data_IF_008847409408
#
_entry.id   IF_008847409408
#
_cell.length_a   1.000
_cell.length_b   1.000
_cell.length_c   1.000
_cell.angle_alpha   90.00
_cell.angle_beta   90.00
_cell.angle_gamma   90.00
#
_symmetry.space_group_name_H-M   'P 1'
#
loop_
_entity.id
_entity.type
_entity.pdbx_description
1 polymer ?
#
# COMPACT_ATOMS: atom_id res chain seq x y z
N UNK A 1 46.79 5.91 88.75
CA UNK A 1 47.13 7.34 88.31
C UNK A 1 46.25 8.16 87.38
N UNK A 2 45.32 8.96 86.99
CA UNK A 2 44.50 9.29 86.32
C UNK A 2 44.90 10.37 86.03
N UNK A 3 45.69 10.42 84.55
CA UNK A 3 45.93 11.47 83.54
C UNK A 3 44.62 12.27 82.80
N UNK A 4 44.54 13.51 83.15
CA UNK A 4 43.31 14.09 83.13
C UNK A 4 44.24 15.03 81.65
N UNK A 5 43.73 15.10 80.56
CA UNK A 5 43.92 15.68 79.08
C UNK A 5 42.91 16.56 79.04
N UNK A 6 43.12 18.06 79.42
CA UNK A 6 42.78 18.99 78.91
C UNK A 6 42.53 19.27 77.20
N UNK A 7 41.71 19.26 76.58
CA UNK A 7 41.82 19.68 74.82
C UNK A 7 41.68 21.08 75.40
N UNK A 8 42.53 21.84 75.20
CA UNK A 8 42.65 23.22 74.53
C UNK A 8 41.97 23.53 73.47
N UNK A 9 41.18 24.74 73.72
CA UNK A 9 39.36 24.71 72.27
C UNK A 9 40.42 26.06 71.68
N UNK A 10 41.71 26.12 71.85
CA UNK A 10 42.62 27.18 70.19
C UNK A 10 43.38 26.14 69.54
N UNK A 11 43.40 24.62 69.65
CA UNK A 11 43.92 24.07 68.35
C UNK A 11 43.01 23.83 67.17
N UNK A 12 42.30 24.93 66.61
CA UNK A 12 41.54 25.22 65.71
C UNK A 12 42.56 24.71 64.36
N UNK A 13 42.99 23.92 64.07
CA UNK A 13 43.63 23.11 62.47
C UNK A 13 42.27 23.98 62.26
N UNK A 14 42.54 24.54 60.39
CA UNK A 14 41.87 24.89 59.93
C UNK A 14 41.01 23.65 59.13
N UNK A 15 39.92 22.70 59.80
CA UNK A 15 39.67 21.92 58.62
C UNK A 15 39.13 22.40 57.37
N UNK A 16 40.05 22.60 56.13
CA UNK A 16 39.30 23.09 54.91
C UNK A 16 38.56 22.18 54.59
N UNK A 17 37.57 22.26 54.74
CA UNK A 17 36.57 20.98 53.46
C UNK A 17 37.10 20.97 52.47
N UNK A 18 37.57 20.00 52.08
CA UNK A 18 37.57 20.02 50.41
C UNK A 18 36.32 19.58 50.23
N UNK A 19 36.24 21.00 49.18
CA UNK A 19 35.06 21.55 48.32
C UNK A 19 35.67 20.27 47.44
N UNK A 20 34.87 19.26 47.04
CA UNK A 20 35.48 18.32 45.58
C UNK A 20 35.12 19.80 44.54
N UNK A 21 36.18 20.16 44.20
CA UNK A 21 36.22 20.82 42.86
C UNK A 21 35.85 20.24 42.02
N UNK A 22 34.42 20.36 41.30
CA UNK A 22 34.69 20.52 39.90
C UNK A 22 35.43 20.43 39.09
N UNK A 23 35.92 19.62 38.48
CA UNK A 23 37.22 19.68 37.88
C UNK A 23 37.00 20.28 37.07
N UNK A 24 38.00 20.94 36.52
CA UNK A 24 37.54 22.26 35.44
C UNK A 24 38.21 21.55 34.01
N UNK A 25 37.23 21.17 33.30
CA UNK A 25 37.71 20.68 32.07
C UNK A 25 38.84 21.78 31.50
N UNK A 26 39.96 20.66 31.16
CA UNK A 26 40.88 21.58 30.62
C UNK A 26 40.07 22.72 29.55
N UNK A 27 40.47 23.62 28.41
CA UNK A 27 40.10 24.77 27.96
C UNK A 27 40.47 23.94 26.11
N UNK A 28 41.02 22.60 26.49
CA UNK A 28 41.44 22.19 25.36
C UNK A 28 40.44 20.66 24.73
N UNK A 29 39.91 20.39 25.94
CA UNK A 29 38.91 19.36 25.79
C UNK A 29 37.57 19.96 25.67
N UNK A 30 37.42 21.43 26.26
CA UNK A 30 36.14 22.12 25.84
C UNK A 30 35.97 22.92 24.44
N UNK A 31 37.39 22.94 23.84
CA UNK A 31 37.25 23.73 22.26
C UNK A 31 36.90 22.01 21.65
N UNK A 32 36.93 20.84 21.75
CA UNK A 32 36.67 19.91 21.38
C UNK A 32 35.79 19.10 21.53
N UNK A 33 34.94 19.56 22.69
CA UNK A 33 33.45 19.14 22.88
C UNK A 33 32.40 19.77 22.79
N UNK A 34 32.80 21.11 22.64
CA UNK A 34 31.68 21.79 21.65
C UNK A 34 31.05 21.72 20.11
N UNK A 35 32.30 21.17 19.51
CA UNK A 35 31.94 21.00 18.07
C UNK A 35 31.09 19.20 17.99
N UNK A 36 31.98 18.68 19.06
CA UNK A 36 31.38 17.52 18.89
C UNK A 36 29.28 17.22 19.19
N UNK A 37 29.47 18.34 20.18
CA UNK A 37 28.17 18.65 20.98
C UNK A 37 27.39 19.16 19.98
N UNK A 38 27.50 20.05 19.23
CA UNK A 38 26.88 20.70 17.88
C UNK A 38 26.79 19.81 17.12
N UNK A 39 27.82 19.02 16.88
CA UNK A 39 27.61 17.53 15.48
C UNK A 39 26.30 16.91 16.42
N UNK A 40 26.22 16.49 17.69
CA UNK A 40 25.10 15.31 18.15
C UNK A 40 24.19 16.21 17.80
N UNK A 41 23.86 17.63 18.62
CA UNK A 41 22.52 17.92 18.36
C UNK A 41 22.32 18.05 17.19
N UNK A 42 22.78 18.32 15.69
CA UNK A 42 22.66 18.41 14.57
C UNK A 42 22.19 16.81 14.11
N UNK A 43 22.61 15.59 14.39
CA UNK A 43 22.10 14.74 14.21
C UNK A 43 20.86 14.26 14.85
N UNK A 44 21.08 14.24 15.82
CA UNK A 44 19.24 14.42 16.81
C UNK A 44 18.02 15.13 15.95
N UNK A 45 18.64 16.66 15.55
CA UNK A 45 17.92 17.24 15.04
C UNK A 45 17.24 16.76 13.36
N UNK A 46 18.06 15.85 12.47
CA UNK A 46 18.08 15.46 11.53
C UNK A 46 17.23 13.92 11.63
N UNK A 47 17.39 13.23 12.68
CA UNK A 47 16.38 12.56 12.78
C UNK A 47 15.55 12.36 13.23
N UNK A 48 14.96 13.67 13.78
CA UNK A 48 13.46 13.97 14.26
C UNK A 48 12.95 14.18 13.48
N UNK A 49 13.56 15.03 12.17
CA UNK A 49 12.62 15.38 11.02
C UNK A 49 12.52 14.39 9.91
N UNK A 50 13.72 13.68 9.84
CA UNK A 50 13.22 12.17 8.88
C UNK A 50 12.10 11.08 9.89
N UNK A 51 12.08 11.55 11.11
CA UNK A 51 10.99 10.66 11.29
C UNK A 51 9.59 11.15 11.18
N UNK A 52 9.80 12.50 11.29
CA UNK A 52 7.87 13.36 11.18
C UNK A 52 7.73 13.66 9.39
N UNK A 53 8.86 13.19 8.74
CA UNK A 53 8.84 13.49 7.35
C UNK A 53 7.68 12.18 6.33
N UNK A 54 6.71 12.49 5.62
CA UNK A 54 6.66 11.31 5.09
C UNK A 54 6.83 11.41 4.12
N UNK A 55 7.05 10.42 3.74
CA UNK A 55 7.99 10.43 1.74
C UNK A 55 7.07 9.49 0.90
N UNK A 56 6.79 9.25 -0.45
CA UNK A 56 5.86 8.54 -1.39
C UNK A 56 6.54 7.31 -1.57
N UNK A 57 6.59 6.45 -0.09
CA UNK A 57 7.09 5.44 -0.07
C UNK A 57 6.32 4.28 0.38
N UNK A 58 6.29 2.91 0.14
CA UNK A 58 4.99 2.44 0.33
C UNK A 58 6.05 0.58 0.94
N UNK A 59 5.71 0.52 2.36
CA UNK A 59 6.33 -1.10 2.41
C UNK A 59 5.12 -2.13 2.39
N UNK A 60 6.17 -3.27 1.28
CA UNK A 60 5.00 -4.53 1.28
C UNK A 60 6.01 -5.85 2.50
N UNK A 61 5.22 -5.76 3.45
CA UNK A 61 5.82 -6.38 4.78
C UNK A 61 4.79 -7.89 5.17
N UNK A 62 5.50 -8.86 4.97
CA UNK A 62 4.59 -10.16 5.46
C UNK A 62 4.30 -9.86 6.84
N UNK A 63 2.67 -9.87 7.32
CA UNK A 63 2.00 -9.89 8.54
C UNK A 63 1.66 -11.49 9.11
N UNK A 64 0.70 -11.57 9.45
CA UNK A 64 0.35 -12.77 10.02
C UNK A 64 0.24 -14.61 9.48
N UNK A 65 -0.27 -15.05 9.14
CA UNK A 65 -0.43 -16.38 8.69
C UNK A 65 -1.19 -17.25 9.53
N UNK A 66 -2.37 -17.05 9.06
CA UNK A 66 -3.56 -17.75 9.95
C UNK A 66 -4.07 -19.03 9.22
N UNK A 67 -3.97 -20.21 9.74
CA UNK A 67 -4.88 -21.18 9.41
C UNK A 67 -6.33 -21.50 8.62
N UNK A 68 -6.96 -21.55 7.38
CA UNK A 68 -8.14 -21.77 6.86
C UNK A 68 -9.18 -22.72 7.49
N UNK A 69 -8.26 -23.60 7.82
CA UNK A 69 -9.05 -25.37 7.91
C UNK A 69 -9.79 -25.05 9.70
N UNK A 70 -9.54 -24.25 10.74
CA UNK A 70 -10.25 -23.86 11.77
C UNK A 70 -11.88 -23.43 11.93
N UNK A 71 -11.67 -22.48 10.66
CA UNK A 71 -12.75 -21.59 10.30
C UNK A 71 -13.77 -22.41 9.34
N UNK A 72 -13.44 -23.45 8.95
CA UNK A 72 -15.08 -24.13 7.89
C UNK A 72 -15.13 -25.11 8.65
N UNK A 73 -16.58 -25.38 9.42
CA UNK A 73 -16.84 -26.52 10.19
C UNK A 73 -18.47 -27.08 9.06
N UNK A 74 -18.05 -27.78 8.63
CA UNK A 74 -19.50 -28.41 7.65
C UNK A 74 -20.23 -28.99 8.94
N UNK A 75 -21.30 -29.13 9.68
CA UNK A 75 -22.05 -29.60 10.20
C UNK A 75 -22.58 -30.95 9.84
N UNK A 76 -22.13 -32.26 10.60
CA UNK A 76 -22.46 -33.49 10.02
C UNK A 76 -23.58 -34.12 9.67
N UNK A 77 -23.32 -34.53 8.41
CA UNK A 77 -24.85 -35.63 7.94
C UNK A 77 -25.14 -35.43 6.28
N UNK A 78 -24.45 -34.32 5.88
CA UNK A 78 -25.18 -34.34 4.47
C UNK A 78 -23.86 -34.40 3.43
N UNK A 79 -22.67 -33.99 3.42
CA UNK A 79 -21.89 -34.00 2.58
C UNK A 79 -20.31 -34.53 2.36
N UNK A 80 -19.70 -35.63 2.10
CA UNK A 80 -18.39 -36.15 2.26
C UNK A 80 -17.33 -34.90 2.21
N UNK A 81 -17.24 -34.76 3.26
CA UNK A 81 -15.82 -33.49 3.51
C UNK A 81 -14.61 -34.33 3.07
N UNK A 82 -13.86 -33.75 2.12
CA UNK A 82 -12.54 -34.17 1.51
C UNK A 82 -11.58 -32.96 2.33
N UNK A 83 -10.50 -33.75 3.99
CA UNK A 83 -9.42 -32.69 4.33
C UNK A 83 -8.61 -32.51 3.12
N UNK A 84 -8.09 -31.74 2.64
CA UNK A 84 -6.65 -31.13 2.25
C UNK A 84 -5.56 -31.74 2.78
N UNK A 85 -4.55 -32.12 2.00
CA UNK A 85 -3.48 -32.64 2.79
C UNK A 85 -2.22 -32.08 2.99
N UNK A 86 -2.20 -30.81 2.93
CA UNK A 86 -1.76 -29.65 3.21
C UNK A 86 -2.76 -28.31 3.14
N UNK A 87 -2.56 -27.80 4.80
CA UNK A 87 -3.17 -26.52 5.03
C UNK A 87 -3.21 -25.13 4.08
N UNK A 88 -3.94 -24.27 3.96
CA UNK A 88 -4.41 -23.73 3.03
C UNK A 88 -4.18 -22.17 4.26
N UNK A 89 -3.15 -21.40 4.42
CA UNK A 89 -2.87 -19.97 4.97
C UNK A 89 -3.55 -18.94 4.27
N UNK A 90 -4.06 -17.98 4.95
CA UNK A 90 -4.12 -16.86 4.86
C UNK A 90 -3.12 -16.24 5.25
N UNK A 91 -2.53 -15.13 4.14
CA UNK A 91 -1.14 -14.58 4.83
C UNK A 91 -2.10 -12.90 4.81
N UNK A 92 -1.27 -12.00 5.41
CA UNK A 92 -1.83 -10.64 5.49
C UNK A 92 -0.67 -10.19 5.16
N UNK A 93 -0.84 -9.22 4.10
CA UNK A 93 0.66 -8.11 3.40
C UNK A 93 0.60 -6.81 3.73
N UNK A 94 1.26 -6.17 4.74
CA UNK A 94 0.86 -4.47 5.43
C UNK A 94 1.64 -4.08 4.36
N UNK A 95 1.15 -2.68 4.38
CA UNK A 95 1.08 -2.00 3.24
C UNK A 95 1.05 -0.41 3.48
N UNK A 96 2.06 0.42 4.64
CA UNK A 96 1.68 1.64 4.75
C UNK A 96 2.45 2.20 4.73
N UNK A 97 2.46 3.64 4.52
CA UNK A 97 3.36 4.77 3.83
C UNK A 97 4.56 5.24 4.70
N UNK A 98 5.78 5.00 4.72
CA UNK A 98 6.68 5.18 4.90
C UNK A 98 7.36 6.73 5.31
N UNK A 99 8.28 6.89 6.65
CA UNK A 99 8.91 7.90 6.89
C UNK A 99 10.17 8.09 6.00
N UNK A 100 11.22 9.05 5.63
CA UNK A 100 12.48 8.79 5.04
C UNK A 100 13.36 7.87 5.81
N UNK A 101 13.25 7.91 7.54
CA UNK A 101 14.07 6.97 7.99
C UNK A 101 13.42 5.49 7.87
N UNK A 102 11.78 5.41 7.93
CA UNK A 102 11.77 4.41 7.94
C UNK A 102 11.77 3.17 6.27
N UNK A 103 11.81 4.23 5.60
CA UNK A 103 12.17 3.65 4.02
C UNK A 103 13.87 3.32 4.15
N UNK A 104 14.98 3.75 5.02
CA UNK A 104 15.81 3.62 4.67
C UNK A 104 15.66 2.29 5.35
N UNK A 105 15.54 2.28 7.13
CA UNK A 105 15.25 0.71 7.29
C UNK A 105 15.12 -0.22 6.32
N UNK A 106 13.55 0.20 6.07
CA UNK A 106 13.09 -0.97 5.12
C UNK A 106 14.23 -1.59 3.74
N UNK A 107 14.95 -0.74 3.41
CA UNK A 107 16.27 -1.45 2.43
C UNK A 107 17.20 -2.01 2.93
N UNK A 108 17.74 -1.73 4.25
CA UNK A 108 18.13 -2.71 5.20
C UNK A 108 17.66 -4.14 5.27
N UNK A 109 16.77 -4.24 5.22
CA UNK A 109 15.95 -5.29 5.50
C UNK A 109 15.35 -5.86 4.59
N UNK A 110 15.96 -7.17 4.52
CA UNK A 110 15.63 -8.14 3.43
C UNK A 110 14.21 -8.76 3.46
N UNK A 111 13.26 -8.63 4.35
CA UNK A 111 11.44 -9.06 4.24
C UNK A 111 10.84 -7.73 3.94
N UNK A 112 11.48 -6.85 3.95
CA UNK A 112 10.48 -5.49 3.58
C UNK A 112 10.50 -5.04 2.09
N UNK A 113 9.76 -4.90 1.73
CA UNK A 113 10.02 -4.34 -0.12
C UNK A 113 9.62 -3.24 0.12
N UNK A 114 10.54 -1.99 -0.41
CA UNK A 114 10.01 -0.51 -0.59
C UNK A 114 10.00 0.18 -2.30
N UNK A 115 8.59 0.23 -2.54
CA UNK A 115 8.18 0.60 -3.45
C UNK A 115 7.92 1.91 -3.63
N UNK A 116 7.79 2.41 -4.56
CA UNK A 116 7.85 3.71 -4.77
C UNK A 116 5.80 3.58 -5.52
N UNK A 117 5.66 5.00 -5.11
CA UNK A 117 4.16 5.55 -5.44
C UNK A 117 3.55 4.69 -6.69
N UNK A 118 4.54 5.15 -7.63
CA UNK A 118 4.64 4.22 -9.15
C UNK A 118 4.10 2.87 -9.23
N UNK A 119 5.19 2.15 -8.92
CA UNK A 119 5.30 0.58 -8.59
C UNK A 119 4.03 0.05 -7.91
N UNK A 120 3.86 0.74 -6.99
CA UNK A 120 2.58 0.46 -5.95
C UNK A 120 0.91 0.54 -6.62
N UNK A 121 1.29 1.77 -6.97
CA UNK A 121 0.01 2.45 -7.78
C UNK A 121 -0.61 2.85 -9.18
N UNK A 122 0.69 2.46 -9.84
CA UNK A 122 0.53 3.29 -11.06
C UNK A 122 0.67 4.52 -11.33
N UNK A 123 -0.22 5.01 -11.87
CA UNK A 123 -0.75 6.64 -11.95
C UNK A 123 -0.78 7.28 -10.20
N UNK A 124 0.12 6.76 -9.36
CA UNK A 124 0.02 7.60 -8.18
C UNK A 124 -1.20 8.12 -7.47
N UNK A 125 -2.61 7.90 -7.69
CA UNK A 125 -3.75 7.84 -7.28
C UNK A 125 -3.96 6.74 -6.56
N UNK A 126 -3.93 7.12 -4.72
CA UNK A 126 -4.58 5.87 -3.88
C UNK A 126 -5.95 5.81 -3.77
N UNK A 127 -6.64 6.83 -3.91
CA UNK A 127 -8.45 6.82 -3.77
C UNK A 127 -8.51 6.02 -4.75
N UNK A 128 -8.06 6.31 -6.77
CA UNK A 128 -8.73 5.63 -7.39
C UNK A 128 -8.85 4.23 -7.35
N UNK A 129 -6.65 3.85 -7.13
CA UNK A 129 -6.68 2.38 -6.56
C UNK A 129 -7.40 1.92 -5.65
N UNK A 130 -7.74 2.37 -4.60
CA UNK A 130 -8.53 2.08 -3.59
C UNK A 130 -9.88 1.63 -4.46
N UNK A 131 -10.97 2.62 -4.99
CA UNK A 131 -12.12 2.38 -5.27
C UNK A 131 -12.36 0.95 -6.53
N UNK A 132 -11.18 0.90 -7.23
CA UNK A 132 -11.13 -0.05 -7.99
C UNK A 132 -11.08 -1.71 -8.15
N UNK A 133 -10.31 -1.85 -6.53
CA UNK A 133 -9.67 -2.51 -6.18
C UNK A 133 -10.70 -3.34 -4.84
N UNK A 134 -11.69 -2.43 -4.55
CA UNK A 134 -12.91 -2.50 -3.77
C UNK A 134 -13.87 -2.94 -4.34
N UNK A 135 -14.48 -2.23 -5.83
CA UNK A 135 -15.38 -2.95 -6.68
C UNK A 135 -14.89 -4.27 -7.13
N UNK A 136 -13.63 -4.45 -7.49
CA UNK A 136 -12.94 -5.77 -7.71
C UNK A 136 -13.44 -6.91 -6.56
N UNK A 137 -12.91 -6.66 -5.53
CA UNK A 137 -13.52 -7.56 -4.19
C UNK A 137 -14.60 -7.80 -4.44
N UNK A 138 -15.58 -6.46 -4.54
CA UNK A 138 -17.41 -7.03 -4.30
C UNK A 138 -17.47 -7.61 -5.53
N UNK A 139 -17.35 -7.39 -6.95
CA UNK A 139 -17.27 -8.46 -7.68
C UNK A 139 -16.95 -10.15 -7.79
N UNK A 140 -15.80 -10.09 -7.17
CA UNK A 140 -15.26 -11.79 -6.47
C UNK A 140 -16.47 -12.05 -5.88
N UNK A 141 -16.36 -11.42 -5.09
CA UNK A 141 -17.68 -11.88 -3.86
C UNK A 141 -18.96 -12.63 -4.41
N UNK A 142 -19.34 -11.72 -5.10
CA UNK A 142 -20.76 -12.03 -6.14
C UNK A 142 -20.43 -13.02 -7.38
N UNK A 143 -19.67 -13.32 -7.80
CA UNK A 143 -18.97 -14.78 -8.76
C UNK A 143 -18.92 -15.56 -7.96
N UNK A 144 -18.28 -15.82 -7.09
CA UNK A 144 -18.28 -16.86 -5.75
C UNK A 144 -18.87 -17.04 -5.43
N UNK A 145 -19.83 -16.45 -4.90
CA UNK A 145 -21.47 -16.94 -4.41
C UNK A 145 -22.34 -17.43 -5.73
N UNK A 146 -22.32 -17.51 -6.83
CA UNK A 146 -22.88 -17.33 -7.98
C UNK A 146 -22.44 -19.22 -8.45
N UNK A 147 -21.01 -19.17 -8.51
CA UNK A 147 -20.47 -20.29 -8.36
C UNK A 147 -20.58 -21.60 -7.53
N UNK A 148 -20.70 -21.30 -6.54
CA UNK A 148 -20.61 -21.88 -5.52
C UNK A 148 -22.76 -22.44 -5.49
N UNK A 149 -22.92 -21.36 -5.09
CA UNK A 149 -25.03 -21.74 -5.81
C UNK A 149 -25.30 -22.98 -7.18
N UNK A 150 -24.62 -22.46 -8.38
CA UNK A 150 -24.62 -23.49 -9.10
C UNK A 150 -23.90 -24.73 -8.97
N UNK A 151 -23.00 -25.11 -8.76
CA UNK A 151 -22.34 -26.21 -7.63
C UNK A 151 -23.12 -27.29 -6.96
N UNK A 152 -23.93 -25.88 -5.81
CA UNK A 152 -24.75 -26.90 -5.41
C UNK A 152 -26.12 -27.11 -6.12
N UNK A 153 -26.46 -27.12 -7.21
CA UNK A 153 -27.48 -26.85 -8.17
C UNK A 153 -29.04 -26.07 -7.90
N UNK A 154 -28.27 -25.27 -7.21
CA UNK A 154 -29.67 -23.95 -6.90
C UNK A 154 -29.78 -23.33 -8.12
N UNK A 155 -30.88 -22.64 -8.76
CA UNK A 155 -31.16 -21.42 -9.74
C UNK A 155 -30.61 -20.38 -9.78
N UNK A 156 -29.38 -20.31 -9.50
CA UNK A 156 -28.36 -18.90 -9.43
C UNK A 156 -28.79 -17.62 -10.83
N UNK A 157 -29.27 -16.97 -10.82
CA UNK A 157 -29.08 -15.97 -11.73
C UNK A 157 -27.56 -14.90 -11.69
N UNK A 158 -27.15 -15.23 -12.83
CA UNK A 158 -25.91 -13.81 -12.38
C UNK A 158 -26.40 -12.60 -13.34
N UNK A 159 -26.66 -11.22 -12.58
CA UNK A 159 -26.76 -10.44 -13.54
C UNK A 159 -25.25 -9.20 -13.58
N UNK A 160 -25.05 -9.43 -14.94
CA UNK A 160 -23.66 -8.30 -14.90
C UNK A 160 -23.96 -7.17 -14.69
N UNK A 161 -22.77 -6.22 -14.40
CA UNK A 161 -23.08 -4.89 -14.20
C UNK A 161 -22.18 -4.40 -15.10
N UNK A 162 -22.27 -2.69 -15.00
CA UNK A 162 -21.85 -2.11 -16.17
C UNK A 162 -20.15 -2.36 -16.79
N UNK A 163 -20.08 -2.08 -17.70
CA UNK A 163 -18.90 -2.41 -18.13
C UNK A 163 -18.14 -1.56 -17.88
N UNK A 164 -16.61 -1.76 -16.90
CA UNK A 164 -15.57 -0.85 -16.22
C UNK A 164 -14.14 -0.95 -16.96
N UNK A 165 -13.20 -0.07 -17.14
CA UNK A 165 -11.94 -0.39 -17.52
C UNK A 165 -11.65 -0.85 -16.30
N UNK A 166 -11.05 -1.74 -15.98
CA UNK A 166 -10.17 -2.29 -14.65
C UNK A 166 -8.80 -2.31 -14.95
N UNK A 167 -8.02 -2.21 -15.93
CA UNK A 167 -6.62 -2.11 -16.20
C UNK A 167 -6.23 -2.12 -17.67
N UNK A 168 -5.32 -2.11 -18.20
CA UNK A 168 -4.33 -2.39 -19.72
C UNK A 168 -3.28 -3.28 -19.31
N UNK A 169 -3.14 -4.17 -19.74
CA UNK A 169 -2.32 -5.55 -19.94
C UNK A 169 -1.06 -4.71 -20.91
N UNK A 170 0.08 -4.84 -20.21
CA UNK A 170 1.41 -4.27 -20.78
C UNK A 170 1.87 -4.59 -22.09
N UNK A 171 1.37 -5.94 -22.12
CA UNK A 171 1.99 -6.63 -23.75
C UNK A 171 1.03 -5.80 -25.12
N UNK A 172 -0.20 -5.58 -24.80
CA UNK A 172 -1.30 -4.66 -25.83
C UNK A 172 -0.84 -3.39 -25.19
N UNK A 173 0.08 -2.94 -24.48
CA UNK A 173 -0.16 -1.24 -24.44
C UNK A 173 1.33 -1.09 -24.11
N UNK A 174 2.50 -1.10 -24.96
CA UNK A 174 3.85 -0.96 -25.40
C UNK A 174 4.35 0.41 -24.87
N UNK A 175 5.06 1.12 -24.95
CA UNK A 175 5.60 2.82 -24.43
C UNK A 175 5.05 3.70 -25.86
N UNK A 176 5.62 2.40 -26.89
CA UNK A 176 5.50 3.34 -28.24
C UNK A 176 3.84 2.82 -29.01
N UNK A 177 2.75 2.72 -28.24
CA UNK A 177 1.64 2.45 -28.63
C UNK A 177 1.06 3.78 -29.38
N UNK A 178 0.36 3.73 -30.78
CA UNK A 178 0.07 4.90 -31.05
C UNK A 178 -1.14 6.11 -30.14
N UNK A 179 -1.01 7.25 -30.25
CA UNK A 179 -1.77 8.34 -29.29
C UNK A 179 -3.53 7.75 -28.96
N UNK A 180 -3.99 6.90 -30.16
CA UNK A 180 -5.36 6.72 -30.13
C UNK A 180 -5.80 4.99 -29.65
N UNK A 181 -4.76 4.64 -28.99
CA UNK A 181 -4.71 3.14 -28.24
C UNK A 181 -5.71 3.60 -27.05
N UNK A 182 -6.56 2.33 -26.68
CA UNK A 182 -7.58 2.64 -25.87
C UNK A 182 -6.82 2.91 -24.35
N UNK A 183 -5.29 2.35 -24.61
CA UNK A 183 -5.03 2.90 -22.95
C UNK A 183 -4.31 4.09 -23.34
N UNK A 184 -4.14 4.83 -24.40
CA UNK A 184 -3.93 6.39 -24.31
C UNK A 184 -4.91 7.08 -23.85
N UNK A 185 -5.90 6.73 -24.10
CA UNK A 185 -7.09 7.42 -24.27
C UNK A 185 -7.56 7.30 -23.07
N UNK A 186 -8.40 5.70 -22.56
CA UNK A 186 -9.17 5.50 -21.61
C UNK A 186 -8.69 5.28 -20.27
N UNK A 187 -8.98 5.70 -18.85
CA UNK A 187 -8.43 5.46 -17.82
C UNK A 187 -9.44 4.65 -17.27
N UNK A 188 -8.23 4.27 -16.20
CA UNK A 188 -8.77 3.02 -15.40
C UNK A 188 -9.99 3.44 -14.24
N UNK A 189 -11.30 2.45 -14.50
CA UNK A 189 -12.24 3.24 -13.50
C UNK A 189 -13.36 3.89 -14.61
N UNK A 190 -13.32 4.31 -15.95
CA UNK A 190 -14.09 4.54 -16.94
C UNK A 190 -15.19 3.49 -17.36
N UNK A 191 -16.29 4.36 -17.42
CA UNK A 191 -17.41 3.50 -17.63
C UNK A 191 -17.85 3.58 -19.07
N UNK A 192 -17.86 2.56 -20.03
CA UNK A 192 -18.08 2.42 -21.37
C UNK A 192 -19.89 2.56 -21.38
N UNK A 193 -20.26 3.52 -21.38
CA UNK A 193 -21.73 2.89 -22.18
C UNK A 193 -22.07 2.85 -23.91
N UNK A 194 -21.49 3.24 -24.21
CA UNK A 194 -21.49 2.67 -26.17
C UNK A 194 -20.07 2.65 -26.85
N UNK A 195 -20.51 1.73 -27.74
CA UNK A 195 -19.35 1.28 -28.73
C UNK A 195 -19.63 1.30 -30.04
N UNK A 196 -19.51 1.93 -30.94
CA UNK A 196 -19.56 2.29 -32.70
C UNK A 196 -18.36 2.13 -33.63
N UNK A 197 -18.36 1.33 -34.07
CA UNK A 197 -17.51 0.81 -35.20
C UNK A 197 -17.47 0.66 -36.48
N UNK A 198 -18.48 1.93 -36.95
CA UNK A 198 -19.08 2.37 -37.77
C UNK A 198 -20.23 1.78 -38.05
N UNK A 199 -21.07 0.98 -37.76
CA UNK A 199 -22.30 -0.03 -37.88
C UNK A 199 -23.70 0.94 -36.94
N UNK A 200 -22.48 1.81 -36.27
CA UNK A 200 -23.53 2.78 -35.37
C UNK A 200 -23.53 2.27 -33.71
N UNK A 201 -23.87 3.71 -33.24
CA UNK A 201 -23.77 3.19 -31.52
C UNK A 201 -24.61 1.82 -31.15
N UNK A 202 -23.58 1.05 -30.27
CA UNK A 202 -24.91 0.30 -29.91
C UNK A 202 -24.18 0.01 -28.08
N UNK A 203 -25.35 0.35 -27.61
CA UNK A 203 -25.51 0.42 -25.78
C UNK A 203 -25.08 -0.94 -25.10
N UNK A 204 -23.80 -0.25 -24.58
CA UNK A 204 -23.41 -1.48 -23.32
C UNK A 204 -23.81 -1.29 -22.08
N UNK A 205 -24.67 -2.13 -21.65
CA UNK A 205 -25.58 -2.53 -20.40
C UNK A 205 -24.79 -3.17 -19.59
N UNK A 206 -24.01 -4.32 -20.23
CA UNK A 206 -23.12 -5.41 -19.41
C UNK A 206 -22.19 -5.79 -20.15
N UNK A 207 -21.00 -6.29 -19.19
CA UNK A 207 -19.43 -6.63 -19.75
C UNK A 207 -19.46 -7.51 -21.02
N UNK A 208 -20.86 -8.62 -20.90
CA UNK A 208 -20.50 -9.37 -22.39
C UNK A 208 -21.07 -8.84 -23.52
N UNK A 209 -21.95 -7.56 -23.46
CA UNK A 209 -21.77 -7.43 -24.52
C UNK A 209 -20.88 -6.33 -25.27
N UNK A 210 -19.63 -5.87 -24.80
CA UNK A 210 -18.37 -5.70 -24.98
C UNK A 210 -17.75 -6.22 -26.14
N UNK A 211 -17.86 -7.96 -25.83
CA UNK A 211 -16.98 -8.71 -26.12
C UNK A 211 -17.85 -9.54 -27.39
N UNK A 212 -19.34 -9.35 -27.69
CA UNK A 212 -20.16 -9.30 -28.31
C UNK A 212 -19.53 -8.30 -29.35
N UNK A 213 -20.04 -7.25 -29.31
CA UNK A 213 -19.72 -6.02 -30.04
C UNK A 213 -18.18 -6.01 -30.85
N UNK A 214 -17.41 -6.75 -30.00
CA UNK A 214 -15.73 -6.43 -30.50
C UNK A 214 -15.60 -8.01 -31.17
N UNK A 215 -16.21 -9.01 -31.18
CA UNK A 215 -16.25 -9.94 -32.11
C UNK A 215 -16.59 -9.87 -33.70
N UNK A 216 -17.66 -8.80 -33.75
CA UNK A 216 -17.90 -8.42 -35.19
C UNK A 216 -16.82 -7.70 -35.66
N UNK A 217 -15.76 -7.13 -34.42
CA UNK A 217 -14.84 -6.14 -35.39
C UNK A 217 -13.26 -6.81 -35.77
N UNK A 218 -12.89 -6.27 -37.16
CA UNK A 218 -11.58 -7.30 -37.52
C UNK A 218 -10.30 -6.13 -36.99
N UNK A 219 -9.10 -7.25 -36.57
CA UNK A 219 -7.52 -6.28 -36.75
C UNK A 219 -7.67 -5.07 -37.10
N UNK A 220 -7.33 -3.44 -36.79
CA UNK A 220 -7.46 -2.56 -37.69
C UNK A 220 -8.54 -1.69 -37.74
N UNK A 221 -9.52 -1.89 -37.21
CA UNK A 221 -11.21 -1.20 -37.23
C UNK A 221 -10.73 -0.76 -35.98
N UNK A 222 -11.18 1.14 -36.01
CA UNK A 222 -11.64 2.11 -35.25
C UNK A 222 -12.93 1.66 -34.66
N UNK A 223 -12.62 2.04 -33.21
CA UNK A 223 -13.95 2.21 -32.65
C UNK A 223 -14.15 3.43 -31.92
N UNK A 224 -15.43 4.18 -31.94
CA UNK A 224 -15.81 5.19 -30.82
C UNK A 224 -16.44 4.71 -29.67
N UNK A 225 -15.57 5.17 -28.60
CA UNK A 225 -16.33 4.73 -27.38
C UNK A 225 -16.89 6.06 -26.51
N UNK A 226 -18.24 6.19 -26.11
CA UNK A 226 -19.01 6.28 -25.19
C UNK A 226 -18.81 6.09 -23.77
N UNK A 227 -17.97 7.13 -23.10
CA UNK A 227 -17.54 7.20 -21.54
C UNK A 227 -17.74 8.03 -20.73
N UNK A 228 -18.84 7.37 -19.72
CA UNK A 228 -18.50 8.33 -18.47
C UNK A 228 -17.65 8.02 -17.77
N UNK A 229 -16.77 8.92 -17.09
CA UNK A 229 -15.76 9.16 -16.16
C UNK A 229 -16.63 9.29 -14.90
N UNK A 230 -16.37 8.29 -13.61
CA UNK A 230 -17.25 7.75 -12.68
C UNK A 230 -16.40 9.13 -11.72
N UNK A 231 -15.38 9.82 -11.44
CA UNK A 231 -14.85 11.30 -10.58
C UNK A 231 -15.81 12.08 -10.86
N UNK A 232 -16.05 12.57 -12.20
CA UNK A 232 -16.68 13.67 -12.86
C UNK A 232 -17.73 14.25 -13.28
N UNK A 233 -18.71 13.24 -13.39
CA UNK A 233 -19.79 12.65 -13.74
C UNK A 233 -20.19 13.53 -15.30
N UNK A 234 -18.75 13.41 -15.56
CA UNK A 234 -18.55 14.04 -17.05
C UNK A 234 -18.86 12.93 -18.03
N UNK A 235 -19.53 13.11 -19.62
CA UNK A 235 -19.43 12.22 -20.26
C UNK A 235 -18.24 12.57 -21.58
N UNK A 236 -17.89 11.86 -21.90
CA UNK A 236 -16.63 12.25 -23.11
C UNK A 236 -16.91 10.59 -24.44
N UNK A 237 -16.92 11.43 -25.30
CA UNK A 237 -16.24 10.65 -26.68
C UNK A 237 -15.08 10.45 -26.97
N UNK A 238 -14.18 9.23 -27.09
CA UNK A 238 -12.91 8.78 -27.38
C UNK A 238 -13.14 7.75 -28.23
N UNK A 239 -12.17 8.65 -29.50
CA UNK A 239 -12.07 7.51 -30.64
C UNK A 239 -10.91 6.47 -30.23
N UNK A 240 -10.94 5.75 -30.62
CA UNK A 240 -9.56 4.52 -30.22
C UNK A 240 -9.42 4.00 -31.54
N UNK A 241 -8.25 3.28 -32.11
CA UNK A 241 -7.58 2.13 -32.75
C UNK A 241 -6.89 1.56 -32.55
#
# INVERSE_FOLDING_TARGET
MATRVEISVSDTQPQTVVGHGSASLSLRSQALAIPAFTIACLIVVAVLGATVWPIQRFETAPGAADLVAPRLSIGDGEVEVYPPENGVRFVTALGNELTALQSFMGWVDPYVDVLTCEERFGDCNPTQNRQVQLGAMSTAKEIAAYVAASYLGLNATFNEGLAQVSGFDESVCPTDAPDTRACRVLNVGDVIESIDIGDGPRTIDVLSRVSEVLSDASPGDSATLAVKVVYLGSHRSVDTR
#
